data_IF_273757488040
#
_entry.id   IF_273757488040
#
_cell.length_a   1.000
_cell.length_b   1.000
_cell.length_c   1.000
_cell.angle_alpha   90.00
_cell.angle_beta   90.00
_cell.angle_gamma   90.00
#
_symmetry.space_group_name_H-M   'P 1'
#
loop_
_entity.id
_entity.type
_entity.pdbx_description
1 polymer ?
#
# COMPACT_ATOMS: atom_id res chain seq x y z
N UNK A 1 43.84 53.44 24.99
CA UNK A 1 42.85 53.06 24.50
C UNK A 1 42.71 50.97 23.93
N UNK A 2 42.05 50.36 24.45
CA UNK A 2 41.76 49.10 23.31
C UNK A 2 42.42 48.24 23.84
N UNK A 3 42.68 47.26 24.86
CA UNK A 3 42.48 45.69 24.85
C UNK A 3 41.88 44.83 23.78
N UNK A 4 42.08 44.05 23.23
CA UNK A 4 41.37 43.07 22.48
C UNK A 4 42.07 41.69 23.22
N UNK A 5 41.34 40.82 24.09
CA UNK A 5 41.54 39.93 24.87
C UNK A 5 40.46 39.25 24.40
N UNK A 6 40.40 38.14 23.91
CA UNK A 6 39.82 37.39 22.95
C UNK A 6 39.34 36.25 23.96
N UNK A 7 38.34 36.03 24.60
CA UNK A 7 37.55 35.10 25.57
C UNK A 7 37.26 33.99 24.62
N UNK A 8 38.32 33.08 23.96
CA UNK A 8 37.07 31.57 24.35
C UNK A 8 36.59 31.19 24.89
N UNK A 9 35.14 31.33 25.19
CA UNK A 9 34.19 30.45 25.70
C UNK A 9 34.14 28.91 25.49
N UNK A 10 34.82 28.22 26.32
CA UNK A 10 34.71 26.48 26.29
C UNK A 10 33.54 26.21 26.86
N UNK A 11 32.44 26.17 26.08
CA UNK A 11 31.33 25.67 26.15
C UNK A 11 31.53 24.77 27.24
N UNK A 12 31.45 23.92 28.09
CA UNK A 12 31.50 22.52 29.26
C UNK A 12 30.39 22.46 29.02
N UNK A 13 30.11 21.39 27.88
CA UNK A 13 28.78 20.79 28.00
C UNK A 13 28.45 19.83 28.89
N UNK A 14 27.17 19.59 29.90
CA UNK A 14 26.67 18.62 30.77
C UNK A 14 26.92 17.20 30.18
N UNK A 15 27.54 16.44 30.73
CA UNK A 15 27.65 15.13 30.48
C UNK A 15 26.32 14.34 31.45
N UNK A 16 25.51 14.25 30.59
CA UNK A 16 24.43 13.13 31.70
C UNK A 16 25.09 11.69 32.38
N UNK A 17 25.54 11.44 32.80
CA UNK A 17 25.67 9.97 33.48
C UNK A 17 24.50 9.43 34.03
N UNK A 18 24.05 7.94 33.41
CA UNK A 18 23.21 6.80 33.84
C UNK A 18 23.71 6.60 35.31
N UNK A 19 22.34 5.52 36.16
CA UNK A 19 22.83 5.20 37.52
C UNK A 19 23.56 4.62 37.62
N UNK A 20 24.17 3.82 36.62
CA UNK A 20 25.65 3.03 36.64
C UNK A 20 27.01 4.10 35.90
N UNK A 21 27.22 5.20 36.12
CA UNK A 21 28.22 6.00 35.84
C UNK A 21 28.70 6.31 34.56
N UNK A 22 27.57 5.40 33.32
CA UNK A 22 28.18 5.23 32.08
C UNK A 22 27.48 6.57 31.80
N UNK A 23 28.06 7.03 30.09
CA UNK A 23 28.46 8.06 29.16
C UNK A 23 27.06 8.23 28.43
N UNK A 24 25.95 8.52 28.49
CA UNK A 24 24.91 8.52 27.76
C UNK A 24 24.77 8.97 26.40
N UNK A 25 25.05 8.53 25.45
CA UNK A 25 25.75 8.70 24.11
C UNK A 25 24.32 9.57 23.38
N UNK A 26 24.22 10.55 23.31
CA UNK A 26 23.13 11.00 22.38
C UNK A 26 23.05 10.58 21.05
N UNK A 27 22.22 10.15 19.90
CA UNK A 27 22.29 9.34 19.20
C UNK A 27 22.31 11.00 17.89
N UNK A 28 22.54 12.41 18.03
CA UNK A 28 23.48 13.30 17.48
C UNK A 28 24.69 13.38 17.75
N UNK A 29 25.57 12.79 18.18
CA UNK A 29 26.92 12.23 18.08
C UNK A 29 27.17 11.37 17.25
N UNK A 30 26.60 10.15 17.08
CA UNK A 30 26.55 9.07 16.06
C UNK A 30 26.50 9.67 14.60
N UNK A 31 28.17 10.23 14.34
CA UNK A 31 27.95 10.47 12.75
C UNK A 31 28.36 9.62 11.98
N UNK A 32 29.11 8.21 12.16
CA UNK A 32 29.20 7.24 11.26
C UNK A 32 28.45 5.64 12.02
N UNK A 33 28.31 5.13 11.61
CA UNK A 33 28.36 3.56 11.44
C UNK A 33 29.93 3.16 12.80
N UNK A 34 30.76 3.33 12.56
CA UNK A 34 31.65 2.61 13.50
C UNK A 34 31.47 3.18 14.66
N UNK A 35 31.17 4.61 14.58
CA UNK A 35 30.67 5.20 15.98
C UNK A 35 29.47 4.42 16.69
N UNK A 36 28.30 3.67 16.26
CA UNK A 36 27.31 3.10 16.09
C UNK A 36 27.55 1.98 17.16
N UNK A 37 26.80 2.43 18.59
CA UNK A 37 26.68 1.31 19.74
C UNK A 37 25.83 0.87 19.73
N UNK A 38 24.95 -0.37 19.63
CA UNK A 38 23.78 -0.78 20.25
C UNK A 38 24.02 -1.09 22.47
N UNK A 39 23.83 -0.26 22.71
CA UNK A 39 23.97 -0.26 24.22
C UNK A 39 22.40 -0.83 25.00
N UNK A 40 21.97 -1.62 25.71
CA UNK A 40 20.54 -1.18 26.06
C UNK A 40 20.98 -2.10 27.89
N UNK A 41 20.94 -1.00 28.97
CA UNK A 41 21.05 -1.32 30.42
C UNK A 41 22.89 -1.41 30.58
N UNK A 42 24.08 -0.67 29.59
CA UNK A 42 25.17 -0.84 29.80
C UNK A 42 25.54 -2.18 29.48
N UNK A 43 25.03 -2.84 28.68
CA UNK A 43 24.90 -3.98 28.10
C UNK A 43 25.16 -3.85 26.15
N UNK A 44 26.58 -3.69 25.52
CA UNK A 44 27.10 -3.94 24.38
C UNK A 44 26.79 -5.15 23.95
N UNK A 45 24.99 -4.56 22.86
CA UNK A 45 24.42 -6.08 21.70
C UNK A 45 25.38 -6.13 20.61
N UNK A 46 26.18 -5.79 20.33
CA UNK A 46 26.97 -5.77 19.14
C UNK A 46 27.19 -7.28 18.59
N UNK A 47 27.91 -8.30 19.23
CA UNK A 47 28.31 -9.80 19.13
C UNK A 47 26.99 -10.10 18.91
N UNK A 48 26.01 -9.62 19.22
CA UNK A 48 24.12 -10.62 19.61
C UNK A 48 23.67 -10.19 18.24
N UNK A 49 24.40 -9.46 17.24
CA UNK A 49 23.65 -8.77 15.78
C UNK A 49 24.67 -9.22 14.90
N UNK A 50 24.22 -10.04 13.93
CA UNK A 50 25.44 -9.70 12.44
C UNK A 50 25.45 -8.33 12.10
N UNK A 51 26.26 -7.92 11.40
CA UNK A 51 27.36 -6.93 11.04
C UNK A 51 26.30 -6.25 10.03
N UNK A 52 25.88 -7.12 9.24
CA UNK A 52 25.08 -6.76 8.17
C UNK A 52 23.37 -6.41 8.74
N UNK A 53 22.96 -6.88 9.63
CA UNK A 53 21.69 -6.67 10.26
C UNK A 53 21.65 -5.35 10.74
N UNK A 54 22.68 -5.35 11.69
CA UNK A 54 23.23 -3.76 12.33
C UNK A 54 23.42 -2.51 11.58
N UNK A 55 23.91 -2.79 10.75
CA UNK A 55 24.73 -1.72 9.25
C UNK A 55 23.06 -1.18 9.18
N UNK A 56 21.93 -2.30 8.91
CA UNK A 56 20.44 -2.05 8.60
C UNK A 56 19.72 -0.90 9.60
N UNK A 57 20.27 -1.62 11.13
CA UNK A 57 19.44 -1.03 12.02
C UNK A 57 19.81 0.17 12.13
N UNK A 58 21.29 0.46 12.18
CA UNK A 58 21.34 1.44 12.36
C UNK A 58 21.15 2.83 11.20
N UNK A 59 20.67 2.81 9.81
CA UNK A 59 20.42 3.07 8.77
C UNK A 59 18.49 3.65 9.49
N UNK A 60 18.37 2.65 9.94
CA UNK A 60 16.45 3.07 10.63
C UNK A 60 16.55 3.95 11.67
N UNK A 61 17.65 3.70 12.51
CA UNK A 61 17.87 4.59 13.63
C UNK A 61 18.43 6.11 13.11
N UNK A 62 19.30 6.25 12.07
CA UNK A 62 19.68 7.60 11.79
C UNK A 62 18.31 8.00 11.09
N UNK A 63 17.33 7.18 10.09
CA UNK A 63 16.51 8.03 9.71
C UNK A 63 15.44 8.91 10.59
N UNK A 64 15.18 8.49 11.73
CA UNK A 64 14.16 8.84 13.05
C UNK A 64 15.14 9.73 13.88
N UNK A 65 17.01 10.19 13.82
CA UNK A 65 17.55 10.59 14.19
C UNK A 65 17.79 10.21 15.97
N UNK A 66 17.34 8.96 16.39
CA UNK A 66 17.47 8.52 17.02
C UNK A 66 17.15 6.80 17.35
N UNK A 67 17.94 6.68 18.54
CA UNK A 67 18.13 5.14 18.97
C UNK A 67 17.05 4.93 19.41
N UNK A 68 16.51 3.79 18.30
CA UNK A 68 15.21 3.32 18.69
C UNK A 68 14.88 2.15 19.72
N UNK A 69 16.36 1.84 20.40
CA UNK A 69 15.96 0.83 21.60
C UNK A 69 16.35 1.67 23.01
N UNK A 70 16.30 3.08 22.80
CA UNK A 70 16.90 3.97 23.89
C UNK A 70 15.95 3.59 25.29
N UNK A 71 14.56 3.17 25.17
CA UNK A 71 13.32 3.38 26.06
C UNK A 71 13.14 1.66 26.36
N UNK A 72 14.02 0.50 25.80
CA UNK A 72 13.65 -0.99 26.19
C UNK A 72 13.36 -0.47 27.47
N UNK A 73 12.67 -1.86 28.23
CA UNK A 73 12.10 -1.65 29.36
C UNK A 73 13.85 -1.72 30.56
N UNK A 74 13.85 -2.09 31.48
CA UNK A 74 14.71 -2.44 31.83
C UNK A 74 14.36 -4.20 32.84
N UNK A 75 15.58 -4.69 32.76
CA UNK A 75 15.16 -6.25 33.04
C UNK A 75 14.93 -7.36 32.10
N UNK A 76 15.18 -6.87 30.41
CA UNK A 76 15.16 -7.72 29.41
C UNK A 76 16.48 -7.91 29.26
N UNK A 77 16.62 -9.10 29.37
CA UNK A 77 17.77 -10.14 29.27
C UNK A 77 18.69 -9.35 27.59
N UNK A 78 19.75 -9.16 27.29
CA UNK A 78 20.77 -9.05 26.22
C UNK A 78 20.46 -9.98 24.82
N UNK A 79 20.14 -11.32 25.15
CA UNK A 79 19.59 -11.97 24.18
C UNK A 79 18.09 -11.79 23.30
N UNK A 80 17.33 -11.38 24.34
CA UNK A 80 15.93 -10.85 23.86
C UNK A 80 15.95 -9.54 23.65
N UNK A 81 16.26 -8.70 23.72
CA UNK A 81 16.87 -7.07 23.55
C UNK A 81 17.34 -7.12 21.90
N UNK A 82 18.74 -8.03 21.76
CA UNK A 82 19.20 -8.11 20.33
C UNK A 82 18.38 -8.85 19.50
N UNK A 83 17.14 -10.16 19.67
CA UNK A 83 16.10 -10.50 19.01
C UNK A 83 15.49 -9.49 18.20
N UNK A 84 14.89 -8.74 19.48
CA UNK A 84 14.16 -7.60 19.42
C UNK A 84 14.61 -6.91 17.69
N UNK A 85 15.64 -6.63 17.90
CA UNK A 85 16.01 -5.20 17.09
C UNK A 85 16.04 -6.17 15.62
N UNK A 86 16.77 -7.16 16.00
CA UNK A 86 16.60 -8.34 14.81
C UNK A 86 16.02 -8.26 13.77
N UNK A 87 14.43 -8.52 14.68
CA UNK A 87 13.26 -8.99 14.01
C UNK A 87 12.37 -7.09 13.24
N UNK A 88 12.67 -6.40 14.30
CA UNK A 88 12.21 -5.01 14.05
C UNK A 88 12.80 -4.20 13.11
N UNK A 89 13.94 -5.03 12.72
CA UNK A 89 15.13 -4.72 11.12
C UNK A 89 14.51 -5.10 10.10
N UNK A 90 14.19 -6.47 10.27
CA UNK A 90 13.85 -7.14 8.93
C UNK A 90 12.40 -7.08 8.85
N UNK A 91 11.20 -6.36 9.71
CA UNK A 91 10.34 -5.92 9.59
C UNK A 91 10.26 -5.02 8.69
N UNK A 92 10.93 -3.73 9.25
CA UNK A 92 11.39 -2.34 8.44
C UNK A 92 11.73 -2.93 7.03
N UNK A 93 12.78 -3.78 6.53
CA UNK A 93 13.09 -3.72 5.03
C UNK A 93 11.66 -5.02 4.79
N UNK A 94 11.04 -5.50 5.50
CA UNK A 94 9.68 -6.36 4.62
C UNK A 94 8.61 -4.64 4.17
N UNK A 95 8.26 -3.69 5.09
CA UNK A 95 7.54 -3.02 5.09
C UNK A 95 8.27 -1.89 3.76
N UNK A 96 9.38 -1.96 3.82
CA UNK A 96 10.23 -1.08 2.60
C UNK A 96 10.08 -2.55 1.51
N UNK A 97 10.21 -2.83 1.20
CA UNK A 97 9.96 -3.93 0.04
C UNK A 97 8.77 -4.07 -0.28
N UNK A 98 7.31 -3.78 0.36
CA UNK A 98 6.07 -4.26 0.53
C UNK A 98 5.31 -4.00 -0.93
N UNK A 99 4.43 -4.13 -2.02
CA UNK A 99 3.87 -4.15 -2.70
C UNK A 99 2.42 -4.09 -2.63
N UNK A 100 1.63 -4.07 -3.70
CA UNK A 100 0.21 -3.33 -3.45
C UNK A 100 -0.24 -5.40 -3.51
N UNK A 101 0.69 -5.87 -4.16
CA UNK A 101 0.24 -7.32 -4.02
C UNK A 101 0.16 -8.40 -2.39
N UNK A 102 0.93 -7.44 -1.53
CA UNK A 102 1.38 -7.65 -0.38
C UNK A 102 0.14 -8.28 0.62
N UNK A 103 0.23 -9.32 0.79
CA UNK A 103 -0.88 -9.95 1.87
C UNK A 103 -1.02 -8.96 3.09
N UNK A 104 -2.43 -8.78 3.01
CA UNK A 104 -2.69 -7.82 4.07
C UNK A 104 -2.42 -8.62 5.59
N UNK A 105 -2.74 -9.84 5.65
CA UNK A 105 -2.43 -10.26 6.93
C UNK A 105 -0.74 -10.00 7.61
N UNK A 106 -0.20 -10.53 6.31
CA UNK A 106 1.30 -10.14 7.00
C UNK A 106 1.75 -8.77 7.24
N UNK A 107 0.65 -7.99 6.72
CA UNK A 107 1.06 -6.73 7.43
C UNK A 107 0.56 -6.42 8.57
N UNK A 108 -0.82 -6.66 9.01
CA UNK A 108 -1.46 -6.90 10.35
C UNK A 108 -0.35 -7.86 11.46
N UNK A 109 0.24 -9.16 10.89
CA UNK A 109 0.97 -9.24 12.01
C UNK A 109 2.22 -8.97 12.41
N UNK A 110 2.72 -8.38 11.36
CA UNK A 110 4.18 -7.18 11.73
C UNK A 110 3.72 -6.09 12.47
N UNK A 111 2.37 -4.93 12.15
CA UNK A 111 1.93 -4.19 13.33
C UNK A 111 1.77 -5.09 14.37
N UNK A 112 1.07 -5.86 14.78
CA UNK A 112 0.85 -6.92 16.23
C UNK A 112 2.18 -6.89 16.63
N UNK A 113 3.22 -7.95 15.81
CA UNK A 113 5.28 -7.60 16.23
C UNK A 113 5.20 -6.47 17.13
N UNK A 114 5.10 -5.11 15.90
CA UNK A 114 5.76 -3.62 16.57
C UNK A 114 5.17 -3.42 17.58
N UNK A 115 3.86 -3.50 17.88
CA UNK A 115 3.05 -2.83 18.98
C UNK A 115 3.41 -3.57 20.16
N UNK A 116 3.99 -4.94 20.31
CA UNK A 116 4.43 -5.53 21.27
C UNK A 116 5.69 -5.04 21.87
N UNK A 117 6.35 -4.86 20.66
CA UNK A 117 7.84 -4.05 20.79
C UNK A 117 7.75 -2.55 20.85
N UNK A 118 6.81 -1.59 20.81
CA UNK A 118 6.52 -0.73 21.50
C UNK A 118 6.05 -0.24 22.60
N UNK A 119 4.97 -1.71 23.57
CA UNK A 119 5.07 -1.73 24.51
C UNK A 119 6.51 -1.96 25.50
N UNK A 120 6.78 -2.90 25.18
CA UNK A 120 8.36 -3.36 25.30
C UNK A 120 9.64 -1.47 25.53
N UNK A 121 9.15 -0.70 25.01
CA UNK A 121 9.77 0.43 24.89
C UNK A 121 10.46 0.71 23.45
N UNK A 122 10.49 0.01 22.75
CA UNK A 122 10.88 0.47 21.29
C UNK A 122 10.31 1.79 21.00
N UNK A 123 10.65 2.18 20.35
CA UNK A 123 10.20 3.71 18.95
C UNK A 123 10.03 2.85 17.72
N UNK A 124 9.34 2.64 17.75
CA UNK A 124 8.51 2.14 16.34
C UNK A 124 7.29 2.53 16.04
N UNK A 125 6.38 3.56 16.31
CA UNK A 125 5.54 3.96 16.09
C UNK A 125 5.12 4.03 14.41
N UNK A 126 6.32 5.29 14.35
CA UNK A 126 6.66 5.65 12.49
C UNK A 126 6.69 4.17 11.80
N UNK A 127 7.00 2.96 11.91
CA UNK A 127 6.92 1.67 11.18
C UNK A 127 5.51 1.06 11.45
N UNK A 128 4.37 1.32 12.28
CA UNK A 128 3.18 0.98 12.31
C UNK A 128 2.39 1.74 11.66
N UNK A 129 2.60 3.13 11.98
CA UNK A 129 2.01 4.29 10.72
C UNK A 129 2.37 4.34 9.53
N UNK A 130 3.13 3.63 9.06
CA UNK A 130 3.45 2.99 7.68
C UNK A 130 2.76 1.96 7.08
N UNK A 131 2.66 0.96 8.07
CA UNK A 131 1.80 -0.08 7.63
C UNK A 131 0.32 0.28 7.76
N UNK A 132 -0.07 1.02 8.65
CA UNK A 132 -1.70 1.60 8.16
C UNK A 132 -1.77 1.98 6.98
N UNK A 133 -1.05 3.21 6.79
CA UNK A 133 -1.34 3.65 5.45
C UNK A 133 -0.84 2.84 4.28
N UNK A 134 -0.07 1.74 4.58
CA UNK A 134 -0.27 0.67 3.17
C UNK A 134 -1.08 -0.22 2.87
N UNK A 135 -2.08 -0.62 3.99
CA UNK A 135 -3.53 -1.24 4.52
C UNK A 135 -4.59 -0.34 3.89
N UNK A 136 -4.30 0.96 4.65
CA UNK A 136 -5.26 1.96 3.49
C UNK A 136 -5.34 1.91 2.17
N UNK A 137 -3.98 2.08 1.43
CA UNK A 137 -3.78 1.82 0.09
C UNK A 137 -4.41 0.81 -0.50
N UNK A 138 -4.02 -0.25 0.24
CA UNK A 138 -4.70 -1.75 -0.19
C UNK A 138 -6.59 -1.49 -0.71
N UNK A 139 -7.18 -1.32 0.55
CA UNK A 139 -8.42 -0.67 0.24
C UNK A 139 -8.91 -0.27 -0.53
N UNK A 140 -8.47 0.85 -0.51
CA UNK A 140 -9.18 1.94 -1.37
C UNK A 140 -8.91 1.56 -2.88
N UNK A 141 -7.59 0.67 -3.22
CA UNK A 141 -7.46 -0.03 -4.31
C UNK A 141 -8.82 -1.26 -4.37
N UNK A 142 -9.02 -2.25 -3.46
CA UNK A 142 -9.80 -2.87 -3.66
C UNK A 142 -11.53 -2.36 -4.05
N UNK A 143 -11.63 -1.09 -3.21
CA UNK A 143 -12.60 -0.94 -3.57
C UNK A 143 -13.33 -0.09 -4.75
N UNK A 144 -12.22 0.86 -5.45
CA UNK A 144 -11.87 1.16 -6.84
C UNK A 144 -12.42 -0.47 -7.98
N UNK A 145 -11.38 -1.44 -7.72
CA UNK A 145 -12.05 -2.52 -8.25
C UNK A 145 -13.15 -3.01 -8.23
N UNK A 146 -13.68 -3.24 -7.51
CA UNK A 146 -15.14 -3.47 -6.71
C UNK A 146 -16.06 -2.60 -7.81
N UNK A 147 -15.92 -1.60 -7.41
CA UNK A 147 -17.01 -0.31 -8.77
C UNK A 147 -16.49 -0.28 -9.90
N UNK A 148 -15.33 -0.49 -10.41
CA UNK A 148 -15.24 -1.18 -11.84
C UNK A 148 -15.86 -2.43 -12.07
N UNK A 149 -16.26 -3.46 -11.42
CA UNK A 149 -16.68 -4.90 -11.63
C UNK A 149 -18.05 -4.67 -11.58
N UNK A 150 -18.73 -3.55 -10.68
CA UNK A 150 -19.88 -3.45 -11.06
C UNK A 150 -20.42 -2.55 -11.97
N UNK A 151 -19.81 -1.61 -12.46
CA UNK A 151 -19.90 -0.83 -14.09
C UNK A 151 -19.87 -2.00 -14.78
N UNK A 152 -18.71 -2.97 -14.73
CA UNK A 152 -18.77 -3.43 -16.09
C UNK A 152 -20.40 -4.54 -16.45
N UNK A 153 -20.38 -5.35 -14.76
CA UNK A 153 -21.62 -5.95 -15.02
C UNK A 153 -22.89 -5.40 -15.55
N UNK A 154 -23.22 -3.89 -15.44
CA UNK A 154 -23.96 -3.22 -15.78
C UNK A 154 -23.82 -2.93 -17.14
N UNK A 155 -22.99 -2.35 -17.66
CA UNK A 155 -22.76 -2.54 -19.39
C UNK A 155 -23.19 -3.90 -19.72
N UNK A 156 -22.50 -4.73 -19.04
CA UNK A 156 -22.89 -6.53 -19.91
C UNK A 156 -24.16 -6.31 -20.28
N UNK A 157 -24.83 -5.99 -19.34
CA UNK A 157 -26.37 -6.08 -19.22
C UNK A 157 -27.35 -5.37 -20.01
N UNK A 158 -26.61 -4.09 -19.98
CA UNK A 158 -27.28 -3.20 -21.19
C UNK A 158 -26.89 -3.46 -22.72
N UNK A 159 -25.66 -3.97 -22.61
CA UNK A 159 -25.57 -4.33 -24.14
C UNK A 159 -26.10 -5.79 -24.61
N UNK A 160 -26.39 -6.54 -23.56
CA UNK A 160 -27.41 -7.94 -23.94
C UNK A 160 -29.01 -7.30 -24.08
N UNK A 161 -29.18 -6.38 -23.88
CA UNK A 161 -31.00 -6.01 -23.92
C UNK A 161 -30.66 -5.34 -25.35
N UNK A 162 -29.10 -4.30 -25.58
CA UNK A 162 -29.48 -3.41 -27.06
C UNK A 162 -29.17 -4.46 -27.92
N UNK A 163 -28.58 -6.15 -27.78
CA UNK A 163 -28.48 -7.13 -28.85
C UNK A 163 -29.71 -7.51 -28.84
N UNK A 164 -30.62 -8.08 -27.77
CA UNK A 164 -31.44 -8.33 -28.39
C UNK A 164 -32.77 -7.31 -28.96
N UNK A 165 -32.27 -6.11 -29.23
CA UNK A 165 -33.28 -4.85 -29.45
C UNK A 165 -32.71 -5.21 -30.90
N UNK A 166 -31.76 -5.20 -31.11
CA UNK A 166 -31.14 -5.55 -32.81
C UNK A 166 -31.50 -6.77 -33.72
N UNK A 167 -31.61 -7.72 -32.37
CA UNK A 167 -32.00 -9.27 -33.20
C UNK A 167 -33.46 -9.39 -33.65
N UNK A 168 -34.07 -8.31 -32.88
CA UNK A 168 -35.84 -8.77 -33.09
C UNK A 168 -35.87 -7.60 -34.29
N UNK A 169 -35.04 -6.58 -34.35
CA UNK A 169 -35.88 -5.18 -35.72
C UNK A 169 -35.11 -6.40 -37.00
N UNK A 170 -34.12 -6.70 -36.34
CA UNK A 170 -33.63 -7.56 -37.92
C UNK A 170 -34.08 -8.50 -38.61
N UNK A 171 -35.32 -9.57 -37.93
CA UNK A 171 -36.20 -10.22 -37.65
C UNK A 171 -37.55 -9.65 -38.17
N UNK A 172 -37.76 -8.38 -37.65
CA UNK A 172 -39.05 -7.56 -38.38
C UNK A 172 -38.80 -7.71 -39.94
N UNK A 173 -37.33 -6.37 -40.11
CA UNK A 173 -37.16 -5.87 -41.55
C UNK A 173 -37.19 -7.38 -42.33
N UNK A 174 -36.50 -8.13 -41.94
CA UNK A 174 -36.75 -9.60 -42.95
C UNK A 174 -38.27 -9.87 -43.25
N UNK A 175 -38.68 -10.52 -42.37
CA UNK A 175 -40.26 -10.36 -42.65
C UNK A 175 -41.02 -9.04 -43.66
N UNK A 176 -40.53 -8.27 -43.37
CA UNK A 176 -41.37 -6.96 -44.16
C UNK A 176 -40.63 -7.48 -45.48
N UNK A 177 -39.48 -7.41 -46.08
CA UNK A 177 -39.12 -7.68 -46.83
C UNK A 177 -39.73 -9.04 -47.84
N UNK A 178 -39.83 -10.12 -47.11
CA UNK A 178 -40.16 -11.21 -47.62
C UNK A 178 -41.74 -11.13 -48.17
N UNK A 179 -42.36 -10.16 -47.05
CA UNK A 179 -43.82 -9.94 -47.47
C UNK A 179 -43.83 -9.14 -48.26
N UNK A 180 -43.38 -8.09 -48.90
CA UNK A 180 -42.99 -6.77 -50.17
C UNK A 180 -42.97 -7.49 -51.20
N UNK A 181 -41.76 -8.98 -51.16
CA UNK A 181 -41.70 -9.63 -52.59
C UNK A 181 -42.49 -10.65 -52.92
N UNK A 182 -43.31 -11.29 -52.07
CA UNK A 182 -44.59 -11.67 -52.42
C UNK A 182 -45.88 -11.05 -53.24
N UNK A 183 -45.84 -9.93 -52.74
CA UNK A 183 -47.11 -8.65 -52.95
C UNK A 183 -46.38 -8.59 -54.64
N UNK A 184 -45.32 -8.23 -54.67
CA UNK A 184 -44.70 -7.82 -55.51
C UNK A 184 -45.01 -8.79 -56.88
N UNK A 185 -44.55 -10.02 -56.57
CA UNK A 185 -44.35 -11.59 -57.62
C UNK A 185 -46.29 -11.57 -57.89
N UNK A 186 -47.15 -11.27 -57.00
CA UNK A 186 -48.66 -11.14 -57.13
C UNK A 186 -48.89 -10.05 -58.42
N UNK A 187 -48.59 -8.96 -58.26
CA UNK A 187 -48.83 -7.93 -59.33
C UNK A 187 -48.05 -8.18 -60.62
N UNK A 188 -46.77 -9.17 -60.74
CA UNK A 188 -46.43 -9.62 -62.30
C UNK A 188 -47.77 -10.32 -62.77
N UNK A 189 -48.24 -11.02 -62.40
CA UNK A 189 -49.76 -11.43 -62.93
C UNK A 189 -51.43 -10.76 -63.05
N UNK A 190 -51.54 -10.06 -63.37
CA UNK A 190 -52.49 -9.45 -63.31
C UNK A 190 -53.93 -10.01 -63.24
N UNK A 191 -54.45 -9.81 -61.72
CA UNK A 191 -54.93 -10.33 -61.55
C UNK A 191 -56.53 -10.28 -62.04
N UNK A 192 -57.25 -11.61 -62.04
CA UNK A 192 -58.43 -11.91 -63.14
C UNK A 192 -59.48 -10.39 -62.98
N UNK A 193 -59.57 -10.27 -61.48
CA UNK A 193 -60.66 -9.15 -61.21
C UNK A 193 -60.34 -7.72 -61.41
N UNK A 194 -58.94 -7.62 -61.54
CA UNK A 194 -57.82 -6.56 -62.06
C UNK A 194 -58.71 -5.63 -63.63
N UNK A 195 -58.48 -6.64 -64.06
CA UNK A 195 -58.65 -6.92 -65.45
C UNK A 195 -60.28 -6.71 -65.92
N UNK A 196 -60.70 -7.59 -65.36
CA UNK A 196 -62.38 -7.46 -65.62
C UNK A 196 -62.92 -6.15 -65.03
N UNK A 197 -62.77 -6.03 -63.92
CA UNK A 197 -63.13 -4.47 -63.59
C UNK A 197 -62.60 -3.15 -64.58
N UNK A 198 -61.47 -3.46 -65.26
CA UNK A 198 -60.78 -2.26 -65.81
C UNK A 198 -61.28 -2.42 -67.17
N UNK A 199 -61.58 -3.48 -67.51
CA UNK A 199 -62.37 -3.61 -69.12
C UNK A 199 -64.20 -3.31 -69.05
N UNK A 200 -64.64 -2.99 -68.02
CA UNK A 200 -66.22 -2.57 -67.68
C UNK A 200 -66.73 -1.11 -68.37
N UNK A 201 -67.68 -1.10 -68.66
CA UNK A 201 -68.40 -0.42 -68.97
C UNK A 201 -69.06 0.47 -68.76
N UNK A 202 -68.28 2.04 -68.55
CA UNK A 202 -68.33 3.11 -67.61
C UNK A 202 -70.32 3.66 -67.52
#
# INVERSE_FOLDING_TARGET
>A
MTNSHSLFSIKKRKRILNDNNELLVDFKDVKRFDNFKIQVHGLTLDSEIPARLRRKYYELCKSQKNFLHKNLRKGLNSKLAARVIRVTTKIADAIRAAKLSTNTIQLEGYDKTLKEYEDLGMAVGFLRTRIDKLMGLSRDLQDVVKSLRNELSDAEDKYRVVKAEITGAAMLIKKIVDEICELEAKNEKPGVGFTDVAGAPW
#
